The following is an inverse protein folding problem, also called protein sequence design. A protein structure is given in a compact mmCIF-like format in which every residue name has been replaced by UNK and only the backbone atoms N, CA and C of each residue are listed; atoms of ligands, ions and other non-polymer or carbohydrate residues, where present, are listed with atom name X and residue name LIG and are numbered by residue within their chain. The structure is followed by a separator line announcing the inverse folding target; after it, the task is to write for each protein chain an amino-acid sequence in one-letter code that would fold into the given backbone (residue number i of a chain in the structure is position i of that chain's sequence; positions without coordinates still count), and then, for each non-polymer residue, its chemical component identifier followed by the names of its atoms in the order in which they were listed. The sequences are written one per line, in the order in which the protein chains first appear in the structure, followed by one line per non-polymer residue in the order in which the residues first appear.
data_IF_684024130180
#
_entry.id   IF_684024130180
#
_cell.length_a   1.000
_cell.length_b   1.000
_cell.length_c   1.000
_cell.angle_alpha   90.00
_cell.angle_beta   90.00
_cell.angle_gamma   90.00
#
_symmetry.space_group_name_H-M   'P 1'
#
loop_
_entity.id
_entity.type
_entity.pdbx_description
1 polymer ?
#
# COMPACT_ATOMS: atom_id res chain seq x y z
N UNK A 1 3.31 18.54 -68.65
CA UNK A 1 5.21 17.48 -67.90
C UNK A 1 4.95 17.29 -66.56
N UNK A 2 4.80 16.03 -66.39
CA UNK A 2 5.53 15.28 -65.09
C UNK A 2 4.88 16.06 -63.92
N UNK A 3 4.16 15.79 -62.79
CA UNK A 3 3.43 14.43 -63.02
C UNK A 3 4.55 13.15 -61.81
N UNK A 4 5.77 13.92 -61.19
CA UNK A 4 6.53 13.09 -60.12
C UNK A 4 6.70 13.17 -58.22
N UNK A 5 5.22 13.47 -58.04
CA UNK A 5 4.71 12.51 -57.24
C UNK A 5 5.70 12.65 -56.16
N UNK A 6 5.49 13.02 -54.76
CA UNK A 6 5.90 13.15 -53.50
C UNK A 6 5.60 11.59 -52.73
N UNK A 7 5.95 10.74 -53.22
CA UNK A 7 6.49 9.36 -52.60
C UNK A 7 7.56 9.28 -52.21
N UNK A 8 7.68 9.52 -50.99
CA UNK A 8 8.80 8.90 -49.61
C UNK A 8 8.44 9.18 -48.14
N UNK A 9 7.43 10.26 -47.61
CA UNK A 9 6.54 10.27 -46.76
C UNK A 9 5.93 9.55 -45.62
N UNK A 10 5.80 8.20 -46.38
CA UNK A 10 4.75 6.77 -45.58
C UNK A 10 5.79 5.95 -45.56
N UNK A 11 6.15 5.45 -44.86
CA UNK A 11 7.24 4.30 -44.54
C UNK A 11 7.51 4.26 -43.05
N UNK A 12 8.15 5.49 -42.42
CA UNK A 12 9.16 5.25 -40.87
C UNK A 12 8.44 6.04 -40.08
N UNK A 13 6.43 6.01 -39.77
CA UNK A 13 6.17 6.63 -39.02
C UNK A 13 5.40 5.62 -38.38
N UNK A 14 5.14 4.00 -38.24
CA UNK A 14 4.13 3.09 -38.39
C UNK A 14 5.23 2.54 -37.56
N UNK A 15 6.32 2.09 -36.51
CA UNK A 15 6.61 1.66 -35.58
C UNK A 15 6.94 2.15 -33.72
N UNK A 16 7.11 3.35 -34.04
CA UNK A 16 6.88 4.71 -32.89
C UNK A 16 5.62 4.35 -31.91
N UNK A 17 4.29 3.93 -32.27
CA UNK A 17 3.20 3.88 -31.89
C UNK A 17 3.43 2.70 -30.98
N UNK A 18 3.53 1.59 -30.58
CA UNK A 18 3.60 -0.35 -30.06
C UNK A 18 4.19 0.04 -28.83
N UNK A 19 5.08 0.94 -28.53
CA UNK A 19 5.49 1.01 -27.68
C UNK A 19 5.64 1.39 -25.89
N UNK A 20 4.72 2.65 -26.20
CA UNK A 20 4.11 3.32 -25.14
C UNK A 20 2.73 2.60 -25.01
N UNK A 21 2.40 1.20 -24.54
CA UNK A 21 1.45 0.32 -24.24
C UNK A 21 2.11 -0.44 -22.42
N UNK A 22 3.37 -1.01 -22.72
CA UNK A 22 3.44 -1.72 -21.40
C UNK A 22 4.14 -0.92 -20.67
N UNK A 23 3.67 0.46 -20.15
CA UNK A 23 4.67 1.04 -18.63
C UNK A 23 3.39 1.78 -17.65
N UNK A 24 2.00 1.34 -18.23
CA UNK A 24 1.15 2.08 -17.12
C UNK A 24 0.92 0.45 -16.35
N UNK A 25 1.43 -0.48 -16.40
CA UNK A 25 0.68 -1.33 -15.39
C UNK A 25 1.17 -1.36 -13.84
N UNK A 26 2.15 -0.56 -13.53
CA UNK A 26 2.58 -0.13 -11.84
C UNK A 26 1.76 1.08 -11.43
N UNK A 27 1.09 1.32 -11.72
CA UNK A 27 0.06 1.53 -10.62
C UNK A 27 -0.68 1.02 -9.79
N UNK A 28 -0.73 -0.46 -9.91
CA UNK A 28 -1.42 -1.71 -9.16
C UNK A 28 -0.55 -1.79 -7.81
N UNK A 29 -0.51 -0.97 -6.75
CA UNK A 29 -0.19 -1.36 -5.44
C UNK A 29 -1.68 -0.48 -4.41
N UNK A 30 -2.81 -0.22 -5.19
CA UNK A 30 -4.23 0.30 -3.97
C UNK A 30 -3.66 1.28 -3.25
N UNK A 31 -3.44 3.01 -4.42
CA UNK A 31 -3.69 4.21 -3.68
C UNK A 31 -4.17 4.46 -2.97
N UNK A 32 -5.66 4.25 -3.12
CA UNK A 32 -6.94 4.76 -3.46
C UNK A 32 -7.40 3.48 -1.87
N UNK A 33 -7.39 1.95 -1.56
CA UNK A 33 -8.00 1.45 -0.07
C UNK A 33 -7.07 1.90 0.84
N UNK A 34 -6.29 2.56 1.03
CA UNK A 34 -5.36 3.37 1.63
C UNK A 34 -5.83 4.46 2.53
N UNK A 35 -6.35 5.25 1.56
CA UNK A 35 -7.45 6.29 2.13
C UNK A 35 -9.13 6.03 2.64
N UNK A 36 -9.22 4.80 2.61
CA UNK A 36 -10.37 4.40 3.09
C UNK A 36 -10.05 4.38 4.58
N UNK A 37 -11.06 4.64 5.52
CA UNK A 37 -11.82 4.14 6.79
C UNK A 37 -11.81 2.18 6.61
N UNK A 38 -11.10 1.33 6.51
CA UNK A 38 -11.51 0.28 6.53
C UNK A 38 -10.02 -0.92 6.87
N UNK A 39 -9.34 -0.24 7.53
CA UNK A 39 -8.14 -0.65 8.24
C UNK A 39 -8.23 -1.08 9.52
N UNK A 40 -8.26 -2.56 10.16
CA UNK A 40 -8.21 -2.44 11.30
C UNK A 40 -6.73 -2.80 11.94
N UNK A 41 -6.39 -3.37 13.45
CA UNK A 41 -5.15 -3.58 13.91
C UNK A 41 -5.66 -4.72 14.55
N UNK A 42 -5.22 -5.81 14.74
CA UNK A 42 -5.22 -7.24 14.97
C UNK A 42 -4.41 -8.01 15.27
N UNK A 43 -4.02 -8.64 16.84
CA UNK A 43 -2.75 -9.52 16.97
C UNK A 43 -2.64 -10.73 16.10
N UNK A 44 -1.53 -10.87 15.72
CA UNK A 44 -0.56 -11.87 14.63
C UNK A 44 0.14 -13.05 15.67
N UNK A 45 -0.75 -13.85 16.22
CA UNK A 45 0.45 -14.83 16.82
C UNK A 45 0.92 -15.65 16.31
N UNK A 46 0.87 -15.85 15.12
CA UNK A 46 1.95 -16.60 14.35
C UNK A 46 3.24 -16.08 14.36
N UNK A 47 3.55 -14.59 14.44
CA UNK A 47 4.90 -13.94 14.68
C UNK A 47 4.79 -13.42 15.88
N UNK A 48 5.12 -14.24 16.95
CA UNK A 48 5.19 -14.07 18.46
C UNK A 48 6.41 -13.47 18.88
N UNK A 49 7.62 -14.61 17.91
CA UNK A 49 9.02 -14.50 18.38
C UNK A 49 9.72 -13.60 17.22
N UNK A 50 9.09 -12.78 16.60
CA UNK A 50 9.68 -12.19 15.56
C UNK A 50 9.39 -10.49 16.34
N UNK A 51 9.22 -10.05 17.38
CA UNK A 51 9.33 -8.45 17.97
C UNK A 51 10.34 -8.34 19.30
N UNK A 52 10.25 -7.48 19.13
CA UNK A 52 11.12 -6.86 20.45
C UNK A 52 10.77 -6.93 21.68
N UNK A 53 11.28 -7.40 23.01
CA UNK A 53 10.79 -7.79 24.17
C UNK A 53 10.01 -6.74 24.70
N UNK A 54 8.81 -7.29 25.21
CA UNK A 54 7.37 -5.98 25.93
C UNK A 54 6.71 -5.64 24.36
N UNK A 55 6.76 -6.04 23.43
CA UNK A 55 5.52 -6.02 22.16
C UNK A 55 5.36 -7.02 21.45
N UNK A 56 3.86 -6.68 20.89
CA UNK A 56 3.03 -7.82 20.47
C UNK A 56 3.32 -7.38 18.90
N UNK A 57 3.41 -8.80 18.35
CA UNK A 57 3.12 -8.33 16.70
C UNK A 57 1.95 -8.12 16.21
N UNK A 58 1.44 -7.42 15.17
CA UNK A 58 0.20 -6.75 14.75
C UNK A 58 0.00 -6.97 13.28
N UNK A 59 -0.93 -7.60 12.79
CA UNK A 59 -1.69 -7.14 11.18
C UNK A 59 -2.10 -5.86 11.37
N UNK A 60 -2.37 -4.97 10.25
CA UNK A 60 -3.35 -3.69 9.81
C UNK A 60 -3.75 -4.50 8.33
N UNK A 61 -5.14 -4.86 8.66
CA UNK A 61 -5.89 -6.08 8.25
C UNK A 61 -6.98 -5.13 7.03
N UNK A 62 -6.99 -4.91 5.78
CA UNK A 62 -8.44 -4.17 5.34
C UNK A 62 -9.19 -5.49 4.19
N UNK A 63 -10.36 -5.65 5.39
CA UNK A 63 -11.07 -7.25 4.82
C UNK A 63 -12.31 -6.85 3.19
N UNK A 64 -11.74 -5.31 3.03
CA UNK A 64 -12.84 -5.33 1.76
C UNK A 64 -11.65 -5.33 0.81
N UNK A 65 -10.60 -5.22 0.99
CA UNK A 65 -9.77 -5.16 -0.34
C UNK A 65 -8.68 -6.75 -0.05
N UNK A 66 -8.89 -7.60 0.54
CA UNK A 66 -7.79 -8.23 1.59
C UNK A 66 -6.25 -8.16 1.33
N UNK A 67 -6.38 -6.96 1.67
CA UNK A 67 -5.01 -6.53 2.15
C UNK A 67 -4.15 -6.41 3.35
N UNK A 68 -2.96 -7.00 4.09
CA UNK A 68 -2.86 -6.83 4.84
C UNK A 68 -1.24 -6.48 5.01
N UNK A 69 -1.13 -6.13 6.76
CA UNK A 69 0.67 -5.60 6.64
C UNK A 69 1.21 -6.05 8.15
N UNK A 70 1.44 -7.39 8.22
CA UNK A 70 1.65 -7.62 9.24
C UNK A 70 3.49 -7.77 9.59
N UNK A 71 4.20 -6.94 9.51
CA UNK A 71 5.26 -5.89 9.81
C UNK A 71 5.23 -4.61 10.71
N UNK A 72 4.46 -4.84 11.82
CA UNK A 72 3.89 -3.98 12.95
C UNK A 72 4.11 -4.66 14.30
N UNK A 73 4.55 -3.94 14.85
CA UNK A 73 4.55 -4.31 16.32
C UNK A 73 4.22 -2.82 17.21
N UNK A 74 3.18 -3.02 18.67
CA UNK A 74 3.17 -2.05 19.71
C UNK A 74 3.26 -3.03 21.26
N UNK A 75 2.93 -1.84 22.14
CA UNK A 75 2.80 -2.64 23.09
C UNK A 75 1.84 -3.15 23.11
N UNK A 76 1.15 -4.06 24.24
CA UNK A 76 0.25 -4.87 24.83
C UNK A 76 -1.10 -3.91 24.91
N UNK A 77 -0.34 -3.27 25.77
CA UNK A 77 -1.77 -2.06 26.32
C UNK A 77 -2.25 -1.12 25.48
N UNK A 78 -1.28 -0.66 24.37
CA UNK A 78 -1.73 -0.12 23.33
C UNK A 78 -2.79 -0.90 22.33
N UNK A 79 -2.11 -2.46 21.82
CA UNK A 79 -3.07 -2.74 20.80
C UNK A 79 -4.20 -3.41 21.70
N UNK A 80 -4.49 -3.43 22.66
CA UNK A 80 -5.73 -3.13 23.12
C UNK A 80 -7.26 -2.33 23.48
N UNK A 81 -6.27 -1.36 23.24
CA UNK A 81 -6.59 0.38 23.37
C UNK A 81 -7.59 0.73 21.90
N UNK A 82 -6.61 -0.24 20.91
CA UNK A 82 -6.85 0.14 19.52
C UNK A 82 -7.46 -1.12 18.71
N UNK A 83 -7.69 -2.07 19.10
CA UNK A 83 -7.84 -3.28 18.58
C UNK A 83 -9.89 -3.38 18.17
N UNK A 84 -9.94 -3.43 16.73
CA UNK A 84 -10.99 -3.60 16.21
C UNK A 84 -11.35 -1.60 15.64
N UNK A 85 -10.90 -1.05 16.05
CA UNK A 85 -11.05 0.76 15.65
C UNK A 85 -10.57 0.69 14.16
N UNK A 86 -11.26 1.35 13.51
CA UNK A 86 -11.41 1.58 11.84
C UNK A 86 -10.02 2.85 11.83
N UNK A 87 -9.19 2.71 10.56
CA UNK A 87 -8.09 3.65 10.32
C UNK A 87 -8.09 3.77 9.26
N UNK A 88 -7.56 4.86 8.62
CA UNK A 88 -6.48 5.01 7.13
C UNK A 88 -5.45 4.46 7.39
N UNK A 89 -5.44 3.83 6.43
CA UNK A 89 -3.78 3.51 6.36
C UNK A 89 -2.58 4.63 5.75
N UNK A 90 -2.74 5.39 5.35
CA UNK A 90 -2.24 6.77 5.30
C UNK A 90 -1.66 7.41 6.65
N UNK A 91 -3.06 7.42 7.68
CA UNK A 91 -2.64 7.96 8.94
C UNK A 91 -2.21 7.51 9.92
N UNK A 92 -1.66 5.64 9.67
CA UNK A 92 -0.77 5.27 9.93
C UNK A 92 0.38 6.10 10.28
N UNK A 93 1.60 5.72 11.81
CA UNK A 93 2.85 6.52 11.83
C UNK A 93 3.68 5.60 12.51
N UNK A 94 4.79 5.13 12.29
CA UNK A 94 5.78 4.00 12.49
C UNK A 94 7.08 5.10 12.86
N UNK A 95 7.70 4.12 13.88
CA UNK A 95 8.83 5.00 14.40
C UNK A 95 9.98 4.43 14.20
N UNK A 96 10.15 3.38 13.29
CA UNK A 96 11.45 2.44 13.07
C UNK A 96 11.14 2.04 11.24
N UNK A 97 12.42 2.11 10.97
CA UNK A 97 12.85 1.44 9.72
C UNK A 97 12.92 -0.32 10.09
N UNK A 98 13.25 -0.52 10.86
CA UNK A 98 13.23 -2.42 11.16
C UNK A 98 12.21 -2.90 10.56
N UNK A 99 12.33 -4.38 10.67
CA UNK A 99 10.78 -5.52 10.48
C UNK A 99 11.11 -6.50 11.89
N UNK A 100 9.90 -6.11 12.66
CA UNK A 100 8.70 -5.82 12.27
C UNK A 100 9.02 -4.02 12.77
N UNK A 101 8.18 -2.83 12.33
CA UNK A 101 8.24 -1.42 12.73
C UNK A 101 6.97 -1.44 13.39
N UNK A 102 7.42 -0.67 14.72
CA UNK A 102 7.13 0.18 15.71
C UNK A 102 5.77 0.93 15.39
N UNK A 103 4.88 1.03 15.95
CA UNK A 103 3.65 1.74 15.82
C UNK A 103 3.67 3.27 16.87
N UNK A 104 3.82 4.41 15.90
CA UNK A 104 4.07 5.38 16.52
C UNK A 104 2.52 5.94 17.42
N UNK A 105 1.64 6.27 15.95
CA UNK A 105 0.43 6.87 16.34
C UNK A 105 -0.55 6.63 14.81
N UNK A 106 -1.85 6.48 15.24
CA UNK A 106 -2.92 6.09 14.63
C UNK A 106 -4.09 7.28 14.56
N UNK A 107 -4.54 7.68 13.59
CA UNK A 107 -5.46 8.78 13.34
C UNK A 107 -6.42 7.82 13.15
N UNK A 108 -8.13 7.76 14.18
CA UNK A 108 -8.88 6.68 13.81
C UNK A 108 -10.10 7.50 13.33
N UNK A 109 -11.05 6.75 12.63
CA UNK A 109 -11.55 7.36 12.09
C UNK A 109 -13.05 7.50 12.78
N UNK A 110 -13.19 6.98 13.85
CA UNK A 110 -14.61 6.68 15.10
C UNK A 110 -14.33 7.94 15.76
N UNK A 111 -13.52 9.07 15.58
CA UNK A 111 -13.23 10.07 16.54
C UNK A 111 -12.35 11.54 16.11
N UNK A 112 -13.11 12.27 15.37
CA UNK A 112 -12.74 13.68 15.15
C UNK A 112 -13.44 14.26 16.43
#
# INVERSE_FOLDING_TARGET
MAAWTLMNLVAATKRILMVMAGLTLLAACDPDGKKECAWVLEPEPKLDGQTDPGYIPLCARNRTTMKEDCRLQATLEYAQKVYGRKFRYVDLRVTSAGSPRTIAKIKFCDGD
#
